data_IF_604591054650
#
_entry.id   IF_604591054650
#
_cell.length_a   1.000
_cell.length_b   1.000
_cell.length_c   1.000
_cell.angle_alpha   90.00
_cell.angle_beta   90.00
_cell.angle_gamma   90.00
#
_symmetry.space_group_name_H-M   'P 1'
#
loop_
_entity.id
_entity.type
_entity.pdbx_description
1 polymer ?
#
# COMPACT_ATOMS: atom_id res chain seq x y z
N UNK A 1 -34.45 -21.16 16.07
CA UNK A 1 -32.86 -21.16 16.31
C UNK A 1 -32.57 -21.44 15.01
N UNK A 2 -31.86 -20.62 14.09
CA UNK A 2 -30.96 -20.98 12.65
C UNK A 2 -30.01 -21.44 13.16
N UNK A 3 -29.71 -21.85 12.57
CA UNK A 3 -28.36 -23.19 12.86
C UNK A 3 -27.26 -21.76 11.85
N UNK A 4 -26.15 -21.97 12.16
CA UNK A 4 -25.27 -21.03 11.60
C UNK A 4 -24.90 -21.72 10.57
N UNK A 5 -25.23 -21.20 9.45
CA UNK A 5 -24.68 -21.90 8.24
C UNK A 5 -22.74 -21.74 8.18
N UNK A 6 -22.29 -23.09 7.80
CA UNK A 6 -21.18 -22.94 7.54
C UNK A 6 -20.85 -22.24 6.69
N UNK A 7 -20.04 -21.75 6.48
CA UNK A 7 -19.58 -20.81 5.43
C UNK A 7 -18.21 -21.46 4.57
N UNK A 8 -18.75 -21.74 3.89
CA UNK A 8 -17.80 -22.93 3.19
C UNK A 8 -16.45 -22.10 1.92
N UNK A 9 -16.55 -20.91 2.00
CA UNK A 9 -15.72 -20.20 0.79
C UNK A 9 -14.44 -20.06 1.79
N UNK A 10 -13.52 -20.35 0.76
CA UNK A 10 -11.90 -20.96 1.20
C UNK A 10 -11.50 -19.35 1.79
N UNK A 11 -10.75 -19.08 2.91
CA UNK A 11 -10.21 -18.08 2.82
C UNK A 11 -8.76 -17.45 2.23
N UNK A 12 -9.35 -16.29 1.72
CA UNK A 12 -8.11 -15.64 1.09
C UNK A 12 -6.80 -15.32 2.03
N UNK A 13 -5.48 -15.09 1.38
CA UNK A 13 -4.20 -15.28 2.39
C UNK A 13 -4.29 -14.09 3.06
N UNK A 14 -4.49 -13.17 2.44
CA UNK A 14 -4.24 -11.68 2.83
C UNK A 14 -5.39 -10.59 2.62
N UNK A 15 -5.05 -9.59 3.53
CA UNK A 15 -6.06 -8.55 3.77
C UNK A 15 -5.98 -7.52 2.17
N UNK A 16 -6.87 -7.01 1.37
CA UNK A 16 -6.18 -6.02 0.31
C UNK A 16 -7.21 -6.23 -0.53
N UNK A 17 -7.49 -6.39 -1.97
CA UNK A 17 -7.79 -5.90 -3.66
C UNK A 17 -7.70 -7.29 -3.29
N UNK A 18 -8.86 -7.91 -3.72
CA UNK A 18 -8.88 -9.81 -4.38
C UNK A 18 -9.80 -9.71 -5.80
N UNK A 19 -9.95 -10.49 -7.00
CA UNK A 19 -10.77 -10.26 -7.92
C UNK A 19 -11.17 -11.28 -7.64
N UNK A 20 -12.46 -11.48 -8.20
CA UNK A 20 -13.23 -12.47 -7.89
C UNK A 20 -13.42 -13.52 -9.63
N UNK A 21 -13.84 -14.80 -9.20
CA UNK A 21 -14.57 -15.78 -10.31
C UNK A 21 -15.43 -14.97 -11.14
N UNK A 22 -16.28 -13.76 -10.94
CA UNK A 22 -17.06 -13.02 -11.49
C UNK A 22 -16.58 -11.66 -12.10
N UNK A 23 -14.72 -11.69 -12.16
CA UNK A 23 -14.28 -11.02 -12.41
C UNK A 23 -14.64 -9.11 -11.79
N UNK A 24 -15.03 -9.30 -10.99
CA UNK A 24 -15.15 -8.17 -9.53
C UNK A 24 -14.05 -8.11 -8.93
N UNK A 25 -13.46 -6.89 -8.43
CA UNK A 25 -12.65 -6.16 -7.02
C UNK A 25 -13.39 -6.61 -6.24
N UNK A 26 -12.89 -7.13 -4.99
CA UNK A 26 -13.41 -6.92 -4.09
C UNK A 26 -12.03 -6.47 -2.94
N UNK A 27 -12.33 -5.08 -1.68
CA UNK A 27 -11.47 -4.81 -1.01
C UNK A 27 -12.18 -5.76 0.61
N UNK A 28 -11.07 -6.49 1.04
CA UNK A 28 -11.19 -6.87 2.33
C UNK A 28 -10.28 -6.11 3.27
N UNK A 29 -10.99 -6.12 4.64
CA UNK A 29 -10.84 -5.17 5.35
C UNK A 29 -10.86 -5.63 6.99
N UNK A 30 -10.36 -5.62 7.95
CA UNK A 30 -10.69 -6.26 9.30
C UNK A 30 -12.66 -5.52 9.68
N UNK A 31 -12.72 -4.48 8.84
CA UNK A 31 -13.97 -3.99 9.09
C UNK A 31 -15.10 -4.30 8.02
N UNK A 32 -14.83 -5.47 6.73
CA UNK A 32 -15.18 -5.66 5.73
C UNK A 32 -14.80 -6.73 5.15
N UNK A 33 -14.44 -7.89 6.29
CA UNK A 33 -14.24 -9.32 6.05
C UNK A 33 -14.36 -10.46 4.47
N UNK A 34 -15.99 -9.56 4.50
CA UNK A 34 -16.72 -10.58 2.67
C UNK A 34 -16.26 -9.88 1.73
N UNK A 35 -15.38 -8.80 2.31
CA UNK A 35 -15.07 -7.81 0.55
C UNK A 35 -15.96 -6.62 0.74
N UNK A 36 -15.58 -5.71 0.08
CA UNK A 36 -16.56 -4.58 0.03
C UNK A 36 -16.38 -4.01 -1.50
N UNK A 37 -17.22 -3.79 -2.73
CA UNK A 37 -16.63 -3.68 -4.09
C UNK A 37 -17.11 -2.29 -3.99
N UNK A 38 -15.28 -2.05 -5.03
CA UNK A 38 -15.53 -0.01 -5.71
C UNK A 38 -16.69 0.18 -6.66
N UNK A 39 -16.78 -0.76 -6.99
CA UNK A 39 -17.43 -0.50 -8.72
C UNK A 39 -18.76 -0.19 -8.26
N UNK A 40 -19.92 -0.42 -7.60
CA UNK A 40 -20.97 -0.08 -7.35
C UNK A 40 -22.16 -0.93 -7.12
N UNK A 41 -22.01 -2.20 -6.76
CA UNK A 41 -22.92 -3.34 -6.87
C UNK A 41 -22.56 -3.88 -5.26
N UNK A 42 -24.23 -3.95 -4.96
CA UNK A 42 -24.47 -4.27 -3.36
C UNK A 42 -24.02 -6.18 -3.36
N UNK A 43 -22.94 -6.02 -2.41
CA UNK A 43 -22.79 -7.81 -2.58
C UNK A 43 -21.23 -7.61 -1.68
N UNK A 44 -21.13 -8.87 -0.77
CA UNK A 44 -19.97 -9.25 -0.46
C UNK A 44 -19.82 -10.31 -1.85
N UNK A 45 -17.84 -10.81 -1.62
CA UNK A 45 -17.08 -11.41 -2.62
C UNK A 45 -18.08 -13.00 -2.27
N UNK A 46 -18.47 -13.55 -3.42
CA UNK A 46 -19.01 -14.94 -3.46
C UNK A 46 -17.78 -16.03 -3.61
N UNK A 47 -16.37 -15.33 -3.64
CA UNK A 47 -15.44 -16.99 -3.36
C UNK A 47 -14.93 -16.96 -2.37
N UNK A 48 -14.82 -15.68 -1.36
CA UNK A 48 -13.99 -15.95 -0.50
C UNK A 48 -14.23 -14.78 0.89
N UNK A 49 -13.20 -14.95 2.03
CA UNK A 49 -13.27 -13.90 2.97
C UNK A 49 -11.86 -14.23 3.36
N UNK A 50 -11.95 -12.92 4.02
CA UNK A 50 -10.30 -13.10 4.67
C UNK A 50 -10.26 -13.33 6.14
N UNK A 51 -9.80 -14.12 6.87
CA UNK A 51 -9.49 -14.70 8.21
C UNK A 51 -9.82 -13.52 8.97
N UNK A 52 -10.67 -13.47 10.36
CA UNK A 52 -10.51 -12.25 11.03
C UNK A 52 -9.44 -12.22 11.89
N UNK A 53 -8.30 -11.74 11.49
CA UNK A 53 -7.23 -10.78 12.47
C UNK A 53 -7.23 -9.77 13.14
N UNK A 54 -8.04 -9.71 13.28
CA UNK A 54 -8.71 -8.87 14.78
C UNK A 54 -7.71 -7.33 14.82
N UNK A 55 -8.19 -6.79 14.29
CA UNK A 55 -7.33 -5.11 14.68
C UNK A 55 -5.62 -5.25 13.94
N UNK A 56 -5.37 -6.28 12.96
CA UNK A 56 -4.36 -6.15 12.56
C UNK A 56 -4.01 -6.17 10.60
N UNK A 57 -5.39 -5.17 10.30
CA UNK A 57 -5.54 -4.91 9.23
C UNK A 57 -4.70 -3.37 9.18
N UNK A 58 -3.96 -3.06 8.76
CA UNK A 58 -3.29 -1.85 8.41
C UNK A 58 -3.55 -0.26 8.19
N UNK A 59 -5.09 -0.53 7.31
CA UNK A 59 -5.68 0.24 6.51
C UNK A 59 -7.17 -0.08 6.80
N UNK A 60 -7.63 1.22 6.49
CA UNK A 60 -9.42 1.31 6.85
C UNK A 60 -9.96 1.86 5.85
N UNK A 61 -10.01 1.64 4.37
CA UNK A 61 -10.31 2.54 3.63
C UNK A 61 -11.29 2.65 3.14
N UNK A 62 -12.05 3.65 3.00
CA UNK A 62 -13.78 4.04 3.52
C UNK A 62 -14.11 3.96 1.72
N UNK A 63 -14.37 2.85 1.12
CA UNK A 63 -15.05 2.50 -0.45
C UNK A 63 -15.91 3.27 -0.92
N UNK A 64 -16.59 3.88 0.21
CA UNK A 64 -18.15 4.96 -0.22
C UNK A 64 -17.28 6.38 -0.63
N UNK A 65 -15.92 6.34 -0.38
CA UNK A 65 -15.19 7.87 -0.78
C UNK A 65 -14.47 8.04 -2.07
N UNK A 66 -14.33 6.77 -2.89
CA UNK A 66 -14.18 6.14 -4.18
C UNK A 66 -15.13 6.72 -4.87
N UNK A 67 -16.23 6.70 -4.70
CA UNK A 67 -17.65 6.88 -5.68
C UNK A 67 -17.56 8.08 -6.01
N UNK A 68 -17.13 9.40 -5.36
CA UNK A 68 -16.74 10.96 -5.27
C UNK A 68 -15.50 10.90 -6.36
N UNK A 69 -15.26 11.64 -7.54
CA UNK A 69 -13.82 12.30 -7.81
C UNK A 69 -13.43 13.06 -6.99
N UNK A 70 -12.41 13.42 -7.03
CA UNK A 70 -11.58 14.22 -5.55
C UNK A 70 -11.94 15.68 -6.45
N UNK A 71 -12.15 16.87 -5.86
CA UNK A 71 -11.83 18.02 -6.28
C UNK A 71 -11.09 18.47 -7.12
N UNK A 72 -11.17 18.80 -8.56
CA UNK A 72 -10.27 18.70 -9.76
C UNK A 72 -9.42 19.46 -9.09
N UNK A 73 -9.04 20.79 -8.07
CA UNK A 73 -7.78 21.28 -8.03
C UNK A 73 -6.84 20.05 -7.07
N UNK A 74 -7.28 19.34 -6.18
CA UNK A 74 -6.77 18.84 -5.10
C UNK A 74 -6.28 17.50 -6.00
N UNK A 75 -6.99 16.92 -7.25
CA UNK A 75 -6.87 15.95 -7.98
C UNK A 75 -5.88 16.39 -8.99
N UNK A 76 -5.74 17.72 -9.52
CA UNK A 76 -4.69 18.34 -10.38
C UNK A 76 -3.32 17.84 -9.79
N UNK A 77 -3.35 19.01 -8.91
CA UNK A 77 -2.29 19.07 -7.78
C UNK A 77 -1.80 17.37 -7.67
N UNK A 78 -2.85 16.57 -7.13
CA UNK A 78 -2.01 15.27 -6.66
C UNK A 78 -1.42 14.22 -7.94
N UNK A 79 -1.65 14.71 -9.15
CA UNK A 79 -1.28 14.32 -11.01
C UNK A 79 -0.34 14.45 -10.94
N UNK A 80 0.31 15.80 -10.53
CA UNK A 80 1.77 16.25 -10.26
C UNK A 80 2.58 15.44 -9.98
N UNK A 81 2.27 14.81 -8.12
CA UNK A 81 3.29 13.91 -7.65
C UNK A 81 3.24 12.53 -8.21
N UNK A 82 2.32 12.38 -8.97
CA UNK A 82 1.65 10.96 -9.12
C UNK A 82 2.72 10.21 -10.30
N UNK A 83 3.47 11.37 -11.48
CA UNK A 83 4.67 10.71 -12.09
C UNK A 83 5.95 10.77 -11.44
N UNK A 84 6.11 10.94 -10.23
CA UNK A 84 7.20 10.72 -9.62
C UNK A 84 7.34 9.30 -9.07
N UNK A 85 8.24 8.57 -9.40
CA UNK A 85 8.43 6.80 -9.08
C UNK A 85 8.38 6.62 -7.64
N UNK A 86 8.68 7.16 -6.88
CA UNK A 86 8.31 6.98 -5.49
C UNK A 86 6.63 7.03 -5.13
N UNK A 87 6.27 8.00 -5.75
CA UNK A 87 4.54 8.10 -5.27
C UNK A 87 4.11 7.01 -5.94
N UNK A 88 4.28 6.25 -7.39
CA UNK A 88 3.55 5.51 -7.99
C UNK A 88 4.61 4.30 -7.13
N UNK A 89 5.08 3.84 -7.25
CA UNK A 89 5.50 3.19 -5.65
C UNK A 89 4.77 2.83 -4.60
N UNK A 90 4.19 4.27 -3.64
CA UNK A 90 3.71 4.11 -2.69
C UNK A 90 1.93 3.87 -2.85
N UNK A 91 1.02 4.13 -4.32
CA UNK A 91 0.44 4.16 -4.27
C UNK A 91 -0.55 2.45 -3.77
N UNK A 92 -1.63 3.02 -2.90
CA UNK A 92 -2.19 2.17 -2.35
C UNK A 92 -3.10 0.37 -3.10
N UNK A 93 -2.47 0.18 -4.04
CA UNK A 93 -2.65 -0.91 -5.38
C UNK A 93 -1.85 -2.27 -4.98
N UNK A 94 -2.30 -3.07 -5.64
CA UNK A 94 -1.74 -4.64 -5.81
C UNK A 94 -0.67 -4.36 -6.59
N UNK A 95 0.59 -4.94 -6.58
CA UNK A 95 1.87 -4.36 -7.68
C UNK A 95 2.17 -5.69 -8.00
N UNK A 96 2.94 -6.22 -9.47
CA UNK A 96 3.41 -7.29 -9.37
C UNK A 96 4.70 -7.08 -9.12
N UNK A 97 5.77 -6.22 -8.49
CA UNK A 97 6.95 -5.83 -7.76
C UNK A 97 6.75 -5.33 -6.20
N UNK A 98 7.55 -6.12 -5.58
CA UNK A 98 6.82 -6.40 -4.13
C UNK A 98 8.23 -5.88 -3.26
N UNK A 99 9.06 -5.55 -3.71
CA UNK A 99 10.73 -5.03 -3.37
C UNK A 99 11.24 -4.02 -4.23
N UNK A 100 11.36 -2.58 -3.24
CA UNK A 100 11.78 -1.22 -3.74
C UNK A 100 12.99 -0.96 -2.78
N UNK A 101 13.61 -0.18 -2.98
CA UNK A 101 14.69 0.44 -2.32
C UNK A 101 14.85 1.96 -3.16
N UNK A 102 14.73 2.90 -2.07
CA UNK A 102 15.05 4.41 -2.37
C UNK A 102 16.42 4.59 -1.94
N UNK A 103 17.24 5.08 -2.50
CA UNK A 103 18.68 5.55 -2.28
C UNK A 103 18.47 6.68 -1.81
N UNK A 104 18.95 7.30 -0.46
CA UNK A 104 18.92 8.85 -0.32
C UNK A 104 20.09 9.13 0.29
N UNK A 105 20.95 10.31 0.10
CA UNK A 105 22.07 11.23 0.89
C UNK A 105 21.96 10.40 2.09
N UNK A 106 22.92 10.45 2.59
CA UNK A 106 22.82 10.67 4.56
C UNK A 106 22.54 11.32 5.04
N UNK A 107 21.33 11.23 5.73
CA UNK A 107 20.89 12.11 6.84
C UNK A 107 19.17 13.40 5.90
N UNK A 108 18.96 12.27 4.79
CA UNK A 108 18.03 13.17 4.27
C UNK A 108 16.95 12.70 4.72
N UNK A 109 15.86 13.14 6.05
CA UNK A 109 14.87 12.56 6.17
C UNK A 109 13.48 13.46 5.72
N UNK A 110 12.93 11.87 5.13
CA UNK A 110 11.73 11.69 4.30
C UNK A 110 10.82 11.77 5.11
N UNK A 111 10.81 10.77 6.36
CA UNK A 111 10.09 10.48 7.18
C UNK A 111 8.25 10.38 7.27
N UNK A 112 8.28 12.71 7.10
CA UNK A 112 7.11 13.36 6.95
C UNK A 112 6.52 12.82 5.39
N UNK A 113 7.43 13.04 4.68
CA UNK A 113 6.54 12.90 3.14
C UNK A 113 6.00 11.58 3.17
N UNK A 114 6.81 10.43 3.55
CA UNK A 114 6.64 8.93 3.59
C UNK A 114 5.40 8.87 3.93
N UNK A 115 5.00 9.26 5.17
CA UNK A 115 4.07 9.31 6.29
C UNK A 115 2.65 9.69 5.47
N UNK A 116 2.52 11.06 4.93
CA UNK A 116 1.94 11.85 4.59
C UNK A 116 1.09 10.75 3.37
N UNK A 117 2.26 10.20 2.41
CA UNK A 117 1.56 9.76 1.32
C UNK A 117 1.20 8.16 1.66
N UNK A 118 1.54 7.63 2.98
CA UNK A 118 0.83 6.44 3.80
C UNK A 118 -1.01 6.58 3.80
N UNK A 119 -0.93 7.98 3.88
CA UNK A 119 -2.69 8.65 4.14
C UNK A 119 -3.36 8.24 2.92
N UNK A 120 -2.85 8.00 1.68
CA UNK A 120 -3.45 7.34 0.65
C UNK A 120 -4.13 5.75 0.78
N UNK A 121 -3.70 4.51 1.72
CA UNK A 121 -3.98 4.04 2.08
C UNK A 121 -5.30 3.49 3.48
N UNK A 122 -5.80 5.15 4.26
CA UNK A 122 -6.38 5.44 5.22
C UNK A 122 -5.82 4.46 6.76
N UNK A 123 -4.37 4.63 6.70
CA UNK A 123 -3.77 3.70 7.80
C UNK A 123 -4.35 3.93 8.93
N UNK A 124 -4.51 2.22 9.71
CA UNK A 124 -5.14 2.73 11.25
C UNK A 124 -3.67 3.20 11.97
N UNK A 125 -2.64 2.31 11.46
CA UNK A 125 -1.48 2.61 12.32
C UNK A 125 -0.22 2.77 11.08
N UNK A 126 0.56 3.77 11.82
CA UNK A 126 2.02 3.85 10.72
C UNK A 126 2.59 2.81 10.52
N UNK A 127 3.48 1.94 9.62
CA UNK A 127 4.50 1.08 8.52
C UNK A 127 5.74 1.81 7.86
N UNK A 128 5.85 3.50 8.50
CA UNK A 128 6.77 3.96 7.98
C UNK A 128 7.72 3.93 9.28
N UNK A 129 8.49 3.19 9.41
CA UNK A 129 9.45 3.11 10.71
C UNK A 129 10.80 2.97 10.15
N UNK A 130 11.81 3.52 11.40
CA UNK A 130 13.18 3.08 11.09
C UNK A 130 13.58 1.37 11.41
N UNK A 131 14.37 1.53 10.17
CA UNK A 131 14.65 0.07 10.21
C UNK A 131 15.26 -0.82 11.53
N UNK A 132 15.37 0.09 12.43
CA UNK A 132 16.37 -0.06 13.90
C UNK A 132 15.37 -0.72 14.31
N UNK A 133 14.07 -0.19 14.57
CA UNK A 133 12.77 -0.17 15.27
C UNK A 133 12.19 -1.85 15.19
N UNK A 134 12.51 -2.43 13.59
CA UNK A 134 11.88 -3.88 13.25
C UNK A 134 12.33 -5.12 13.62
N UNK A 135 11.63 -5.51 14.00
CA UNK A 135 12.32 -7.11 14.27
C UNK A 135 11.93 -7.69 13.22
N UNK A 136 12.74 -8.82 12.62
CA UNK A 136 12.63 -9.78 11.53
C UNK A 136 11.44 -10.43 11.76
N UNK A 137 10.85 -10.97 12.91
CA UNK A 137 9.58 -11.45 13.19
C UNK A 137 7.77 -10.36 13.41
N UNK A 138 8.71 -9.49 13.63
CA UNK A 138 7.48 -8.41 13.08
C UNK A 138 7.43 -8.20 11.84
N UNK A 139 8.68 -7.86 10.72
CA UNK A 139 8.56 -7.83 9.70
C UNK A 139 7.49 -8.29 8.89
N UNK A 140 8.20 -10.21 8.74
CA UNK A 140 6.95 -11.31 8.72
C UNK A 140 6.29 -11.23 8.87
N UNK A 141 5.46 -10.75 10.31
CA UNK A 141 4.41 -10.58 10.27
C UNK A 141 3.17 -9.74 9.51
N UNK A 142 3.99 -8.41 8.97
CA UNK A 142 3.58 -7.40 8.74
C UNK A 142 3.32 -7.53 6.65
N UNK A 143 4.52 -8.69 7.01
CA UNK A 143 4.29 -8.56 5.26
C UNK A 143 3.40 -9.29 4.47
N UNK A 144 2.79 -10.58 5.30
CA UNK A 144 1.84 -11.07 5.07
C UNK A 144 0.23 -10.99 5.29
N UNK A 145 0.53 -9.76 5.89
CA UNK A 145 -1.18 -9.07 6.53
C UNK A 145 -1.79 -8.26 4.97
N UNK A 146 -1.31 -7.77 3.61
CA UNK A 146 -1.97 -7.24 2.99
C UNK A 146 -1.47 -6.92 1.51
N UNK A 147 -2.41 -6.58 0.59
CA UNK A 147 -1.86 -6.58 -1.15
C UNK A 147 -1.25 -5.53 -1.13
N UNK A 148 -2.13 -4.18 -0.42
CA UNK A 148 -1.61 -3.23 -0.76
C UNK A 148 -0.98 -2.26 0.24
N UNK A 149 -0.87 -1.38 -0.67
CA UNK A 149 0.31 0.07 0.19
C UNK A 149 1.62 -0.85 0.64
N UNK A 150 2.38 -0.26 0.03
CA UNK A 150 4.33 -1.01 0.83
C UNK A 150 4.20 -0.56 2.46
N UNK A 151 4.69 -1.22 3.07
CA UNK A 151 5.59 -1.07 4.27
C UNK A 151 6.79 -0.31 4.17
N UNK A 152 6.90 0.81 4.93
CA UNK A 152 8.13 1.71 4.46
C UNK A 152 9.18 1.40 5.64
N UNK A 153 10.81 1.36 5.56
CA UNK A 153 11.68 0.91 6.40
C UNK A 153 12.48 1.63 5.87
N UNK A 154 12.70 2.94 6.48
CA UNK A 154 13.77 3.90 6.58
C UNK A 154 14.71 4.05 7.65
N UNK A 155 16.14 4.46 7.16
CA UNK A 155 17.13 4.89 7.86
C UNK A 155 18.23 3.66 7.52
N UNK A 156 18.20 3.13 6.71
CA UNK A 156 19.16 1.83 6.46
C UNK A 156 20.46 2.20 6.31
N UNK A 157 21.55 2.07 6.92
CA UNK A 157 23.08 2.14 6.86
C UNK A 157 24.01 1.25 6.27
N UNK A 158 24.57 0.96 5.65
CA UNK A 158 25.95 0.06 5.37
C UNK A 158 26.29 -0.56 6.54
N UNK A 159 25.97 -0.51 7.60
CA UNK A 159 25.92 -1.63 8.85
C UNK A 159 25.16 -2.73 8.95
N UNK A 160 23.86 -1.92 8.42
CA UNK A 160 22.58 -2.58 8.37
C UNK A 160 22.49 -3.63 6.89
N UNK A 161 23.87 -3.64 6.17
CA UNK A 161 23.59 -4.36 5.05
C UNK A 161 22.84 -5.95 5.00
N UNK A 162 22.96 -6.33 6.09
CA UNK A 162 22.33 -7.87 6.05
C UNK A 162 21.07 -7.86 6.51
N UNK A 163 20.59 -7.31 7.24
CA UNK A 163 18.98 -6.87 7.49
C UNK A 163 18.54 -6.41 5.77
N UNK A 164 19.13 -5.47 5.55
CA UNK A 164 17.96 -4.42 4.62
C UNK A 164 18.44 -6.23 3.22
N UNK A 165 19.41 -6.81 2.80
CA UNK A 165 18.81 -7.51 2.08
C UNK A 165 18.12 -8.73 2.44
N UNK A 166 18.45 -9.03 3.81
CA UNK A 166 17.37 -9.88 4.07
C UNK A 166 15.63 -9.72 4.17
N UNK A 167 15.18 -8.44 4.37
CA UNK A 167 14.60 -7.80 4.69
C UNK A 167 13.54 -7.65 3.05
N UNK A 168 14.31 -7.02 2.20
CA UNK A 168 14.16 -7.29 0.50
C UNK A 168 13.79 -8.71 -0.17
N UNK A 169 14.64 -9.55 0.39
CA UNK A 169 13.99 -11.43 -0.38
C UNK A 169 12.90 -11.77 0.29
N UNK A 170 12.81 -11.16 1.60
CA UNK A 170 11.63 -11.46 1.85
C UNK A 170 10.03 -10.87 1.59
N UNK A 171 10.41 -9.94 1.39
CA UNK A 171 9.20 -8.97 0.55
C UNK A 171 9.20 -9.47 -0.67
N UNK A 172 9.84 -10.05 -1.25
CA UNK A 172 9.69 -10.94 -3.05
C UNK A 172 8.59 -11.89 -2.73
N UNK A 173 8.67 -12.70 -1.48
CA UNK A 173 8.27 -13.69 -1.17
C UNK A 173 6.61 -13.50 -0.74
N UNK A 174 6.04 -12.33 0.04
CA UNK A 174 5.18 -11.92 0.58
C UNK A 174 4.07 -11.25 -0.83
N UNK A 175 2.78 -10.95 0.52
CA UNK A 175 2.01 -10.37 -0.94
C UNK A 175 2.49 -8.50 -0.78
N UNK A 176 2.80 -7.97 0.05
CA UNK A 176 3.01 -6.60 0.76
C UNK A 176 4.52 -5.98 0.25
N UNK A 177 4.17 -5.45 -0.80
CA UNK A 177 5.29 -4.24 -1.02
C UNK A 177 6.30 -3.71 -0.03
N UNK A 178 7.02 -4.11 -0.04
CA UNK A 178 8.40 -3.11 1.16
C UNK A 178 9.33 -2.14 0.29
N UNK A 179 9.12 -0.98 0.95
CA UNK A 179 9.58 -0.07 0.15
C UNK A 179 10.88 0.24 1.65
N UNK A 180 12.42 0.30 0.89
CA UNK A 180 13.38 0.48 1.70
C UNK A 180 14.22 1.27 1.42
N UNK A 181 14.46 2.27 2.82
CA UNK A 181 15.15 3.69 2.06
C UNK A 181 16.41 4.21 3.11
N UNK A 182 17.55 4.26 2.42
CA UNK A 182 18.90 3.95 2.63
C UNK A 182 19.91 4.72 2.01
N UNK A 183 21.14 3.99 2.30
CA UNK A 183 22.71 4.49 1.81
C UNK A 183 22.68 4.43 -0.22
N UNK A 184 22.74 5.00 -0.29
CA UNK A 184 23.45 4.66 -1.66
C UNK A 184 24.06 3.29 -2.18
N UNK A 185 25.38 3.40 -1.58
CA UNK A 185 25.85 2.55 -1.65
C UNK A 185 25.66 0.87 -1.09
N UNK A 186 24.49 0.56 -1.29
CA UNK A 186 23.52 -0.62 -0.71
C UNK A 186 24.10 -1.79 -2.14
N UNK A 187 24.28 -2.71 -1.49
CA UNK A 187 24.03 -4.00 -2.73
C UNK A 187 22.97 -4.61 -2.48
N UNK A 188 22.34 -4.46 -3.72
CA UNK A 188 20.28 -5.19 -3.97
C UNK A 188 20.37 -6.12 -4.17
N UNK A 189 19.72 -7.41 -3.97
CA UNK A 189 19.42 -8.68 -4.66
C UNK A 189 18.73 -8.58 -5.51
N UNK A 190 18.94 -9.55 -6.51
CA UNK A 190 18.30 -9.56 -7.62
C UNK A 190 16.39 -9.39 -7.63
N UNK A 191 15.71 -8.76 -8.41
CA UNK A 191 14.37 -8.28 -8.24
C UNK A 191 14.02 -7.43 -7.16
N UNK A 192 14.76 -6.25 -6.77
CA UNK A 192 14.47 -5.69 -6.12
C UNK A 192 14.70 -4.46 -7.33
N UNK A 193 13.98 -3.47 -7.02
CA UNK A 193 13.70 -2.08 -7.93
C UNK A 193 14.17 -1.02 -7.36
N UNK A 194 15.24 -0.32 -8.09
CA UNK A 194 15.60 0.64 -7.49
C UNK A 194 15.05 2.43 -7.76
N UNK A 195 13.84 3.07 -7.05
CA UNK A 195 13.53 4.03 -7.31
C UNK A 195 13.83 5.58 -7.20
N UNK A 196 13.67 5.93 -7.97
CA UNK A 196 14.32 7.62 -8.00
C UNK A 196 13.46 7.97 -7.72
N UNK A 197 13.29 9.11 -7.14
CA UNK A 197 12.83 10.45 -6.46
C UNK A 197 13.18 11.93 -6.95
N UNK A 198 12.20 12.93 -7.05
CA UNK A 198 12.69 14.24 -7.28
C UNK A 198 12.05 15.05 -5.77
N UNK A 199 10.99 14.45 -4.85
CA UNK A 199 10.21 14.76 -3.91
C UNK A 199 11.17 15.80 -3.27
N UNK A 200 12.02 15.34 -3.11
CA UNK A 200 12.97 15.94 -1.91
C UNK A 200 12.92 17.95 -2.33
N UNK A 201 12.63 18.41 -3.53
CA UNK A 201 12.50 19.47 -3.88
C UNK A 201 10.82 20.00 -4.11
N UNK A 202 10.42 18.88 -2.99
CA UNK A 202 8.45 19.40 -2.69
C UNK A 202 8.05 20.30 -2.12
N UNK A 203 7.22 20.96 -2.13
CA UNK A 203 6.24 21.34 -0.71
C UNK A 203 5.54 20.70 0.02
N UNK A 204 6.15 19.92 1.17
CA UNK A 204 5.64 18.64 1.96
C UNK A 204 3.77 19.21 2.57
N UNK A 205 4.08 20.51 2.55
CA UNK A 205 2.77 21.30 3.47
C UNK A 205 1.91 21.02 2.08
N UNK A 206 1.95 20.95 0.60
CA UNK A 206 0.87 20.89 -0.17
C UNK A 206 0.47 19.77 -0.06
N UNK A 207 1.26 18.82 -0.30
CA UNK A 207 0.83 17.21 -0.02
C UNK A 207 0.34 16.73 1.63
N UNK A 208 0.31 17.57 2.72
CA UNK A 208 -0.54 17.73 3.69
C UNK A 208 -1.81 17.98 3.70
N UNK A 209 -1.92 19.08 3.10
CA UNK A 209 -3.30 19.85 2.84
C UNK A 209 -4.34 18.92 1.57
N UNK A 210 -3.73 18.42 1.33
CA UNK A 210 -4.66 17.17 0.10
C UNK A 210 -5.26 15.91 1.20
N UNK A 211 -6.63 15.81 0.77
CA UNK A 211 -7.64 14.67 0.95
C UNK A 211 -7.10 13.40 0.51
N UNK A 212 -5.74 12.89 1.22
CA UNK A 212 -5.25 11.76 0.38
C UNK A 212 -5.83 10.54 0.78
N UNK A 213 -6.78 10.35 1.51
CA UNK A 213 -7.25 9.43 1.70
C UNK A 213 -8.10 9.18 1.00
N UNK A 214 -8.92 9.90 0.63
CA UNK A 214 -10.34 10.27 -0.30
C UNK A 214 -9.86 9.54 -1.67
N UNK A 215 -8.59 10.27 -2.21
CA UNK A 215 -7.89 9.93 -3.39
C UNK A 215 -7.22 9.08 -3.23
N UNK A 216 -7.03 7.87 -2.36
CA UNK A 216 -6.38 6.68 -2.78
C UNK A 216 -7.47 5.78 -2.72
N UNK A 217 -8.71 6.12 -2.16
CA UNK A 217 -9.89 5.55 -2.13
C UNK A 217 -10.41 5.83 -3.80
N UNK A 218 -10.34 6.46 -4.37
CA UNK A 218 -10.66 6.79 -5.74
C UNK A 218 -9.63 6.17 -6.82
N UNK A 219 -8.56 6.09 -6.24
CA UNK A 219 -6.84 5.41 -7.17
C UNK A 219 -8.22 4.28 -7.08
N UNK A 220 -8.15 3.80 -5.64
CA UNK A 220 -8.37 2.09 -5.94
C UNK A 220 -9.97 1.98 -7.02
N UNK A 221 -10.92 2.52 -6.55
CA UNK A 221 -11.35 2.76 -7.59
C UNK A 221 -11.45 2.33 -8.88
N UNK A 222 -10.62 3.85 -9.51
CA UNK A 222 -10.18 3.26 -11.06
C UNK A 222 -9.28 2.17 -11.53
N UNK A 223 -8.59 1.84 -10.49
CA UNK A 223 -7.82 0.73 -10.40
C UNK A 223 -8.76 -0.64 -10.78
N UNK A 224 -9.40 -0.38 -10.39
CA UNK A 224 -10.80 -2.03 -9.98
C UNK A 224 -11.21 -2.04 -11.40
N UNK A 225 -11.80 -0.38 -11.71
CA UNK A 225 -12.43 -0.34 -13.10
C UNK A 225 -11.51 -0.81 -14.07
N UNK A 226 -10.44 -1.23 -14.06
CA UNK A 226 -9.47 -1.11 -15.07
C UNK A 226 -9.15 0.02 -15.59
N UNK A 227 -9.69 0.96 -15.22
CA UNK A 227 -9.04 2.39 -15.73
C UNK A 227 -7.49 2.79 -15.64
N UNK A 228 -6.87 3.38 -16.41
CA UNK A 228 -5.13 3.73 -16.65
C UNK A 228 -5.22 4.61 -15.75
N UNK A 229 -4.30 4.49 -14.96
CA UNK A 229 -3.84 5.45 -13.91
C UNK A 229 -3.30 6.69 -14.76
N UNK A 230 -2.32 6.25 -15.55
CA UNK A 230 -1.60 7.21 -16.11
C UNK A 230 -2.24 7.72 -17.73
N UNK A 231 -2.58 8.99 -17.96
CA UNK A 231 -2.72 9.18 -19.93
C UNK A 231 -4.04 9.76 -20.19
N UNK A 232 -5.04 9.40 -19.58
CA UNK A 232 -6.64 10.04 -20.01
C UNK A 232 -6.76 11.25 -18.90
N UNK A 233 -6.57 12.81 -19.29
CA UNK A 233 -7.01 14.00 -19.46
C UNK A 233 -5.72 14.96 -18.97
#
# INVERSE_FOLDING_TARGET
MLKPQTDTRAPLPCFGLHKASDGVWYLHQDITLDGAQFVGLKGGNPDGKVNHLKGKCSHAIPPGAGLREPARPHWDKFRAYMADPLVNALLPLPRPQSAYYLATPDNLDLSVLLRCLERLSSPVYSWVRPLWSVTAAQLKSQLVLTNLHPMVLYGGTMDDSQKIQQSLELAQVYSRPLLLVGSSFQVLPPGVERVETKLQECDVQTLVGLPLEQIGSYLIRRYCQGVELDHDL
#
